data_IF_275079217151
#
_entry.id   IF_275079217151
#
_cell.length_a   1.000
_cell.length_b   1.000
_cell.length_c   1.000
_cell.angle_alpha   90.00
_cell.angle_beta   90.00
_cell.angle_gamma   90.00
#
_symmetry.space_group_name_H-M   'P 1'
#
loop_
_entity.id
_entity.type
_entity.pdbx_description
1 polymer ?
#
# COMPACT_ATOMS: atom_id res chain seq x y z
N UNK A 1 38.71 12.09 36.29
CA UNK A 1 37.82 12.97 35.55
C UNK A 1 38.20 13.04 33.74
N UNK A 2 38.98 12.47 33.35
CA UNK A 2 39.67 12.41 31.56
C UNK A 2 38.18 10.95 31.58
N UNK A 3 38.54 9.59 32.14
CA UNK A 3 37.98 8.65 31.21
C UNK A 3 36.06 8.87 31.39
N UNK A 4 35.84 9.61 32.74
CA UNK A 4 34.32 10.17 32.82
C UNK A 4 33.98 11.29 31.48
N UNK A 5 34.68 12.18 31.21
CA UNK A 5 34.29 12.77 29.96
C UNK A 5 34.68 12.15 28.93
N UNK A 6 35.50 11.11 28.60
CA UNK A 6 35.28 9.94 27.23
C UNK A 6 34.46 9.47 27.23
N UNK A 7 33.92 8.55 28.74
CA UNK A 7 32.32 7.82 28.48
C UNK A 7 31.49 8.59 28.45
N UNK A 8 31.11 10.44 28.66
CA UNK A 8 30.30 10.79 28.00
C UNK A 8 29.64 11.01 26.79
N UNK A 9 31.21 11.69 26.18
CA UNK A 9 31.21 11.43 24.77
C UNK A 9 30.52 10.39 24.22
N UNK A 10 31.32 9.27 24.13
CA UNK A 10 30.96 7.92 23.62
C UNK A 10 29.39 7.50 23.74
N UNK A 11 28.95 7.83 25.09
CA UNK A 11 27.43 7.33 25.15
C UNK A 11 26.33 8.42 24.37
N UNK A 12 27.04 9.39 24.61
CA UNK A 12 26.08 10.78 23.07
C UNK A 12 26.01 10.42 21.92
N UNK A 13 26.82 10.13 21.17
CA UNK A 13 26.94 9.39 20.00
C UNK A 13 26.37 8.12 19.76
N UNK A 14 26.37 7.16 21.05
CA UNK A 14 25.07 6.50 20.84
C UNK A 14 23.76 6.31 21.07
N UNK A 15 23.87 7.09 21.90
CA UNK A 15 22.23 7.28 21.89
C UNK A 15 21.76 8.09 20.77
N UNK A 16 22.99 9.23 20.28
CA UNK A 16 22.02 10.36 18.75
C UNK A 16 22.19 8.93 17.93
N UNK A 17 22.65 7.93 17.52
CA UNK A 17 22.58 7.23 16.78
C UNK A 17 21.58 6.35 16.94
N UNK A 18 21.11 5.72 18.21
CA UNK A 18 20.61 4.90 18.38
C UNK A 18 18.60 5.12 17.75
N UNK A 19 18.37 6.03 18.28
CA UNK A 19 17.37 7.23 18.36
C UNK A 19 17.46 6.94 16.45
N UNK A 20 17.88 7.05 15.44
CA UNK A 20 17.49 7.23 13.84
C UNK A 20 17.76 5.73 13.47
N UNK A 21 18.28 4.53 13.97
CA UNK A 21 17.98 3.18 13.71
C UNK A 21 17.09 2.69 14.43
N UNK A 22 16.21 3.10 15.52
CA UNK A 22 14.78 2.67 15.71
C UNK A 22 13.69 2.92 14.48
N UNK A 23 13.65 4.46 14.18
CA UNK A 23 12.79 5.10 13.18
C UNK A 23 12.91 4.10 11.74
N UNK A 24 14.21 4.05 11.25
CA UNK A 24 14.10 3.50 9.80
C UNK A 24 13.90 1.94 10.20
N UNK A 25 14.02 1.35 10.82
CA UNK A 25 13.48 -0.27 11.06
C UNK A 25 11.80 -0.48 11.62
N UNK A 26 11.30 0.74 12.05
CA UNK A 26 9.68 1.06 12.24
C UNK A 26 9.34 1.25 10.70
N UNK A 27 9.82 2.19 10.14
CA UNK A 27 8.97 2.65 9.01
C UNK A 27 9.60 1.72 7.59
N UNK A 28 10.44 0.59 7.69
CA UNK A 28 10.94 -0.30 7.00
C UNK A 28 9.74 -1.94 7.29
N UNK A 29 9.60 -2.13 8.50
CA UNK A 29 8.75 -3.07 9.01
C UNK A 29 7.50 -2.38 8.35
N UNK A 30 6.97 -1.57 8.90
CA UNK A 30 5.65 -0.67 8.09
C UNK A 30 5.29 -0.72 6.88
N UNK A 31 6.05 -0.76 5.86
CA UNK A 31 6.35 -0.88 4.51
C UNK A 31 5.99 -2.58 3.88
N UNK A 32 7.00 -3.52 5.01
CA UNK A 32 6.59 -5.06 5.21
C UNK A 32 5.37 -5.26 5.50
N UNK A 33 4.82 -4.61 6.07
CA UNK A 33 3.11 -4.61 6.79
C UNK A 33 2.40 -4.50 6.01
N UNK A 34 2.42 -3.36 4.74
CA UNK A 34 1.92 -3.11 3.91
C UNK A 34 1.85 -3.82 2.41
N UNK A 35 3.08 -4.41 2.17
CA UNK A 35 3.24 -5.42 1.43
C UNK A 35 2.73 -6.73 1.44
N UNK A 36 2.51 -7.09 2.93
CA UNK A 36 1.79 -8.21 3.31
C UNK A 36 0.35 -8.19 3.16
N UNK A 37 -0.21 -7.05 3.53
CA UNK A 37 -1.26 -7.05 3.15
C UNK A 37 -2.33 -6.99 1.73
N UNK A 38 -1.09 -6.34 0.87
CA UNK A 38 -1.18 -6.67 -0.53
C UNK A 38 -1.41 -7.98 -1.34
N UNK A 39 -0.35 -9.05 -0.23
CA UNK A 39 -0.18 -10.24 -0.74
C UNK A 39 -1.05 -11.46 0.02
N UNK A 40 -1.77 -10.49 1.31
CA UNK A 40 -2.92 -11.11 1.42
C UNK A 40 -4.11 -10.87 0.72
N UNK A 41 -4.54 -9.29 0.13
CA UNK A 41 -5.48 -9.08 -0.73
C UNK A 41 -5.37 -10.11 -1.73
N UNK A 42 -4.14 -10.42 -2.52
CA UNK A 42 -3.92 -11.43 -3.71
C UNK A 42 -4.42 -12.76 -3.20
N UNK A 43 -4.10 -13.33 -2.01
CA UNK A 43 -4.06 -14.72 -1.62
C UNK A 43 -5.61 -14.54 -1.42
N UNK A 44 -6.13 -13.59 -1.07
CA UNK A 44 -8.03 -13.50 -0.94
C UNK A 44 -8.60 -13.52 -2.37
N UNK A 45 -8.43 -12.92 -3.21
CA UNK A 45 -8.82 -12.88 -4.96
C UNK A 45 -8.74 -14.13 -5.58
N UNK A 46 -7.30 -14.80 -5.13
CA UNK A 46 -6.91 -16.25 -5.61
C UNK A 46 -7.66 -16.84 -4.96
N UNK A 47 -8.03 -17.18 -3.07
CA UNK A 47 -8.68 -17.96 -2.69
C UNK A 47 -10.76 -18.01 -2.95
N UNK A 48 -10.76 -18.78 -3.04
CA UNK A 48 -12.59 -18.98 -3.10
C UNK A 48 -12.96 -18.54 -2.01
N UNK A 49 -12.92 -17.42 -1.06
CA UNK A 49 -13.85 -17.35 -0.11
C UNK A 49 -14.81 -16.27 -0.27
N UNK A 50 -16.11 -17.41 -0.03
CA UNK A 50 -17.21 -16.87 -0.31
C UNK A 50 -17.17 -15.40 1.06
N UNK A 51 -18.11 -14.64 0.40
CA UNK A 51 -18.31 -13.00 1.01
C UNK A 51 -19.97 -13.49 0.94
N UNK A 52 -21.00 -13.13 1.66
CA UNK A 52 -22.53 -13.08 1.20
C UNK A 52 -23.11 -14.46 0.65
N UNK A 53 -24.11 -14.28 0.83
CA UNK A 53 -25.17 -15.55 0.14
C UNK A 53 -25.01 -16.57 -1.34
N UNK A 54 -24.44 -15.56 -1.77
CA UNK A 54 -24.21 -15.96 -3.53
C UNK A 54 -23.22 -15.56 -4.10
N UNK A 55 -22.26 -15.00 -3.62
CA UNK A 55 -20.87 -14.30 -4.87
C UNK A 55 -20.07 -14.80 -4.63
N UNK A 56 -19.65 -15.85 -5.37
CA UNK A 56 -18.10 -16.72 -5.45
C UNK A 56 -16.85 -15.85 -6.06
N UNK A 57 -17.43 -14.84 -6.60
CA UNK A 57 -16.18 -14.27 -7.81
C UNK A 57 -15.72 -12.52 -7.43
N UNK A 58 -15.99 -12.21 -6.03
CA UNK A 58 -15.78 -11.12 -5.78
C UNK A 58 -13.39 -11.01 -5.56
N UNK A 59 -13.93 -9.75 -6.32
CA UNK A 59 -12.05 -9.64 -6.49
C UNK A 59 -11.95 -8.96 -4.58
N UNK A 60 -10.41 -9.29 -4.50
CA UNK A 60 -10.16 -8.20 -3.42
C UNK A 60 -9.12 -7.52 -3.37
N UNK A 61 -9.07 -6.38 -3.16
CA UNK A 61 -8.06 -5.45 -3.00
C UNK A 61 -7.82 -4.87 -2.07
N UNK A 62 -6.93 -3.71 -2.23
CA UNK A 62 -6.07 -2.32 -0.99
C UNK A 62 -6.88 -1.14 -1.79
N UNK A 63 -7.15 -0.22 -0.75
CA UNK A 63 -7.31 0.85 -1.42
C UNK A 63 -6.43 1.51 -0.70
N UNK A 64 -5.29 2.73 -1.18
CA UNK A 64 -4.89 3.71 -0.50
C UNK A 64 -5.12 4.91 -0.94
N UNK A 65 -5.71 6.35 0.22
CA UNK A 65 -5.69 7.62 -0.16
C UNK A 65 -4.97 8.23 0.66
N UNK A 66 -4.83 9.42 -0.43
CA UNK A 66 -4.03 10.49 0.49
C UNK A 66 -4.82 11.30 1.49
N UNK A 67 -6.40 11.88 1.51
CA UNK A 67 -7.17 11.54 2.42
C UNK A 67 -6.81 11.55 4.04
N UNK A 68 -6.51 10.06 3.70
CA UNK A 68 -6.64 9.41 5.16
C UNK A 68 -4.91 8.69 5.07
N UNK A 69 -4.13 9.70 5.34
CA UNK A 69 -3.12 9.30 5.14
C UNK A 69 -2.51 8.14 6.19
N UNK A 70 -2.69 8.04 7.40
CA UNK A 70 -2.19 7.46 8.50
C UNK A 70 -3.44 5.92 8.52
N UNK A 71 -4.33 5.62 7.18
CA UNK A 71 -5.21 4.36 7.15
C UNK A 71 -5.57 4.03 5.43
N UNK A 72 -5.35 2.78 5.36
CA UNK A 72 -5.45 2.03 4.68
C UNK A 72 -6.49 0.92 4.85
N UNK A 73 -7.23 0.56 3.51
CA UNK A 73 -8.42 0.38 3.75
C UNK A 73 -7.78 -1.63 2.70
N UNK A 74 -8.69 -3.28 3.45
CA UNK A 74 -8.55 -3.79 2.67
C UNK A 74 -9.84 -4.35 2.46
N UNK A 75 -10.70 -4.29 0.69
CA UNK A 75 -11.73 -4.36 0.67
C UNK A 75 -12.73 -5.50 -0.53
N UNK A 76 -13.57 -5.92 -0.45
CA UNK A 76 -13.72 -6.67 -1.17
C UNK A 76 -14.67 -5.99 -2.23
N UNK A 77 -14.32 -6.44 -3.21
CA UNK A 77 -14.87 -5.49 -4.62
C UNK A 77 -16.30 -6.55 -5.22
N UNK A 78 -17.09 -6.57 -4.75
CA UNK A 78 -18.68 -6.48 -5.09
C UNK A 78 -19.33 -5.98 -5.97
N UNK A 79 -19.56 -4.39 -6.44
CA UNK A 79 -20.08 -3.88 -7.46
C UNK A 79 -18.99 -3.32 -8.61
N UNK A 80 -20.10 -2.93 -9.51
CA UNK A 80 -21.19 -3.55 -9.63
C UNK A 80 -21.44 -5.32 -9.48
N UNK A 81 -22.59 -5.31 -8.93
CA UNK A 81 -23.03 -6.85 -8.63
C UNK A 81 -22.38 -7.91 -10.07
N UNK A 82 -22.23 -8.99 -9.66
CA UNK A 82 -21.56 -9.88 -10.92
C UNK A 82 -19.95 -9.64 -11.17
N UNK A 83 -19.65 -7.94 -11.29
CA UNK A 83 -18.36 -7.84 -11.97
C UNK A 83 -17.20 -7.32 -11.56
N UNK A 84 -17.70 -6.43 -10.29
CA UNK A 84 -16.62 -6.05 -9.79
C UNK A 84 -16.43 -4.41 -10.77
N UNK A 85 -16.01 -3.78 -9.74
CA UNK A 85 -15.37 -2.20 -10.56
C UNK A 85 -13.62 -2.14 -10.44
N UNK A 86 -12.98 -2.91 -9.39
CA UNK A 86 -11.39 -2.75 -8.95
C UNK A 86 -11.29 -1.54 -8.21
N UNK A 87 -12.17 -0.70 -7.73
CA UNK A 87 -11.96 0.19 -7.13
C UNK A 87 -12.95 -0.14 -5.76
N UNK A 88 -12.11 1.19 -4.43
CA UNK A 88 -12.94 1.33 -3.60
C UNK A 88 -14.46 2.27 -3.44
N UNK A 89 -15.34 2.03 -2.91
CA UNK A 89 -16.21 2.58 -3.34
C UNK A 89 -16.92 2.60 -1.58
N UNK A 90 -17.22 3.96 -0.61
CA UNK A 90 -17.14 3.44 0.94
C UNK A 90 -18.88 3.14 1.21
N UNK A 91 -19.84 3.32 0.45
CA UNK A 91 -21.15 2.98 0.40
C UNK A 91 -21.59 1.72 -0.73
N UNK A 92 -20.44 1.09 -1.22
CA UNK A 92 -20.84 0.03 -2.27
C UNK A 92 -19.93 -1.39 -2.57
N UNK A 93 -18.84 -0.86 -1.92
CA UNK A 93 -18.29 -1.82 -1.74
C UNK A 93 -17.81 -2.82 0.10
N UNK A 94 -17.53 -3.91 0.06
CA UNK A 94 -17.69 -4.59 1.33
C UNK A 94 -16.08 -4.13 1.81
N UNK A 95 -16.34 -3.39 3.50
CA UNK A 95 -14.98 -3.04 3.73
C UNK A 95 -14.73 -4.31 5.06
N UNK A 96 -13.41 -4.90 4.28
CA UNK A 96 -12.96 -6.79 5.03
C UNK A 96 -12.14 -6.03 6.02
N UNK A 97 -11.17 -5.32 5.74
CA UNK A 97 -10.39 -4.87 7.33
C UNK A 97 -9.90 -3.73 7.16
N UNK A 98 -9.96 -2.36 7.78
CA UNK A 98 -9.28 -0.98 7.92
C UNK A 98 -8.03 -1.30 8.86
N UNK A 99 -6.67 -0.92 8.01
CA UNK A 99 -5.65 -0.71 9.31
C UNK A 99 -5.03 0.54 9.28
N UNK A 100 -4.49 0.79 10.68
CA UNK A 100 -4.34 2.83 11.02
C UNK A 100 -2.57 2.16 11.16
N UNK A 101 -1.76 3.09 10.41
CA UNK A 101 -1.03 3.54 10.37
C UNK A 101 -0.70 3.97 11.84
N UNK A 102 0.27 3.46 12.66
CA UNK A 102 0.89 3.82 13.63
C UNK A 102 2.18 4.84 14.11
N UNK A 103 2.24 5.29 15.31
CA UNK A 103 3.19 6.05 15.55
C UNK A 103 3.54 7.52 14.65
N UNK A 104 2.82 8.14 13.88
CA UNK A 104 3.02 8.96 12.85
C UNK A 104 3.30 8.58 11.78
N UNK A 105 3.55 7.43 11.53
CA UNK A 105 4.11 7.33 9.98
C UNK A 105 2.72 7.68 9.47
N UNK A 106 2.88 8.16 7.94
CA UNK A 106 1.90 8.36 7.05
C UNK A 106 2.14 7.91 5.52
N UNK A 107 0.99 8.14 4.88
CA UNK A 107 1.77 7.80 2.93
C UNK A 107 1.65 9.47 2.87
N UNK A 108 2.58 9.66 2.02
CA UNK A 108 2.57 11.19 1.41
C UNK A 108 2.68 11.53 0.13
N UNK A 109 2.66 10.35 -0.45
CA UNK A 109 2.48 10.14 -2.06
C UNK A 109 2.55 8.73 -2.46
N UNK A 110 1.70 9.18 -3.54
CA UNK A 110 0.70 7.84 -4.43
C UNK A 110 1.27 7.85 -5.98
N UNK A 111 1.90 6.85 -6.81
CA UNK A 111 2.27 7.10 -8.09
C UNK A 111 1.49 5.88 -8.82
N UNK A 112 1.57 6.23 -9.99
CA UNK A 112 1.60 4.93 -10.53
C UNK A 112 1.84 5.70 -12.14
N UNK A 113 2.27 4.15 -12.88
CA UNK A 113 2.93 4.24 -14.19
C UNK A 113 1.72 3.46 -15.11
N UNK A 114 1.63 4.49 -16.38
CA UNK A 114 0.65 3.61 -17.16
C UNK A 114 1.67 2.71 -18.12
N UNK A 115 0.27 1.62 -18.93
CA UNK A 115 1.89 0.46 -19.79
C UNK A 115 2.26 1.73 -20.66
N UNK A 116 1.79 2.21 -21.44
CA UNK A 116 2.05 3.36 -22.67
C UNK A 116 2.75 4.30 -22.79
N UNK A 117 3.08 4.94 -20.99
CA UNK A 117 4.24 5.85 -21.03
C UNK A 117 5.03 5.38 -20.02
N UNK A 118 6.76 5.77 -20.61
CA UNK A 118 7.60 5.66 -19.71
C UNK A 118 7.83 6.65 -18.48
N UNK A 119 6.80 7.51 -18.06
CA UNK A 119 7.12 8.05 -17.06
C UNK A 119 6.26 8.06 -15.76
N UNK A 120 6.56 7.36 -14.56
CA UNK A 120 5.73 7.32 -13.74
C UNK A 120 4.87 8.74 -12.69
N UNK A 121 3.58 8.74 -12.94
CA UNK A 121 2.64 10.00 -12.78
C UNK A 121 2.58 10.23 -11.08
N UNK A 122 2.83 10.72 -10.35
CA UNK A 122 2.97 10.90 -8.36
C UNK A 122 1.66 12.16 -8.28
N UNK A 123 1.62 12.05 -6.95
CA UNK A 123 0.37 13.06 -6.85
C UNK A 123 -0.59 12.15 -7.35
N UNK A 124 -1.29 11.26 -7.06
CA UNK A 124 -2.30 10.75 -6.83
C UNK A 124 -3.03 10.81 -5.41
N UNK A 125 -4.63 11.07 -5.80
CA UNK A 125 -5.58 11.13 -4.58
C UNK A 125 -5.46 9.94 -4.11
N UNK A 126 -5.65 9.05 -5.06
CA UNK A 126 -5.99 7.88 -4.94
C UNK A 126 -5.49 6.52 -5.16
N UNK A 127 -4.75 5.17 -4.50
CA UNK A 127 -4.63 4.34 -5.45
C UNK A 127 -5.37 2.87 -5.03
N UNK A 128 -5.98 2.16 -6.02
CA UNK A 128 -6.53 0.97 -5.23
C UNK A 128 -5.88 -0.68 -6.08
N UNK A 129 -5.12 -0.97 -5.90
CA UNK A 129 -4.85 -2.53 -6.47
C UNK A 129 -5.45 -3.71 -5.60
N UNK A 130 -6.44 -4.65 -6.96
CA UNK A 130 -7.10 -5.52 -7.07
C UNK A 130 -6.57 -6.59 -7.22
N UNK A 131 -7.25 -7.87 -6.86
CA UNK A 131 -6.56 -8.83 -7.64
C UNK A 131 -7.74 -9.97 -7.15
N UNK A 132 -7.91 -10.26 -9.04
CA UNK A 132 -9.44 -10.68 -8.91
C UNK A 132 -8.88 -12.31 -10.14
N UNK A 133 -9.41 -13.57 -9.55
CA UNK A 133 -9.74 -14.68 -10.29
C UNK A 133 -10.41 -14.35 -12.04
N UNK A 134 -9.71 -15.57 -12.84
CA UNK A 134 -8.96 -16.37 -12.81
C UNK A 134 -7.23 -15.58 -12.73
N UNK A 135 -6.76 -14.70 -13.10
CA UNK A 135 -5.85 -13.49 -13.38
C UNK A 135 -5.54 -13.25 -12.19
N UNK A 136 -3.60 -14.29 -11.82
CA UNK A 136 -3.38 -13.70 -10.58
C UNK A 136 -2.56 -12.31 -10.67
N UNK A 137 -2.60 -11.15 -11.74
CA UNK A 137 -1.83 -10.10 -11.84
C UNK A 137 -2.67 -9.52 -10.89
N UNK A 138 -2.12 -7.76 -10.69
CA UNK A 138 -2.65 -7.06 -9.87
C UNK A 138 -3.12 -5.94 -10.77
N UNK A 139 -4.84 -5.71 -10.72
CA UNK A 139 -4.95 -4.62 -11.26
C UNK A 139 -5.38 -3.08 -10.45
N UNK A 140 -4.59 -2.08 -11.16
CA UNK A 140 -3.89 -0.77 -10.50
C UNK A 140 -5.12 0.21 -11.40
N UNK A 141 -5.73 1.07 -10.11
CA UNK A 141 -6.51 1.74 -10.83
C UNK A 141 -6.07 3.19 -9.82
N UNK A 142 -5.93 4.14 -10.42
CA UNK A 142 -5.63 5.76 -9.99
C UNK A 142 -6.34 6.39 -9.91
N UNK A 143 -6.95 7.34 -8.78
CA UNK A 143 -8.11 8.16 -8.70
C UNK A 143 -9.11 8.02 -8.98
N UNK A 144 -9.64 6.89 -8.45
CA UNK A 144 -11.06 6.30 -8.78
C UNK A 144 -11.37 5.92 -10.14
N UNK A 145 -10.41 5.96 -11.23
CA UNK A 145 -10.71 5.26 -12.08
C UNK A 145 -10.75 3.72 -12.47
N UNK A 146 -11.54 3.25 -12.52
CA UNK A 146 -11.68 1.94 -13.00
C UNK A 146 -11.19 1.02 -13.92
N UNK A 147 -9.73 0.42 -13.99
CA UNK A 147 -8.93 0.12 -14.90
C UNK A 147 -9.55 -1.43 -15.16
N UNK A 148 -10.73 -1.81 -14.41
CA UNK A 148 -11.11 -2.97 -15.07
C UNK A 148 -12.38 -2.91 -15.63
N UNK A 149 -13.10 -1.37 -15.69
CA UNK A 149 -14.12 -1.07 -16.48
C UNK A 149 -13.24 -0.43 -17.68
N UNK A 150 -12.39 0.29 -17.75
CA UNK A 150 -11.33 1.08 -18.46
C UNK A 150 -9.90 0.47 -18.43
N UNK A 151 -9.61 -0.40 -19.37
CA UNK A 151 -8.38 -1.12 -19.90
C UNK A 151 -8.03 -0.12 -20.03
N UNK A 152 -7.69 1.48 -20.70
CA UNK A 152 -6.79 2.37 -20.81
C UNK A 152 -6.52 3.18 -19.50
N UNK A 153 -7.20 2.92 -18.53
CA UNK A 153 -6.45 3.44 -17.15
C UNK A 153 -6.18 2.47 -16.45
N UNK A 154 -6.14 1.38 -16.72
CA UNK A 154 -4.91 -0.04 -15.88
C UNK A 154 -3.63 0.87 -16.22
N UNK A 155 -3.01 0.73 -14.62
CA UNK A 155 -1.56 0.63 -14.50
C UNK A 155 -0.74 -0.39 -14.55
N UNK A 156 0.53 -0.29 -14.84
CA UNK A 156 0.95 -0.87 -14.94
C UNK A 156 2.17 -1.69 -13.78
N UNK A 157 2.55 -0.32 -12.80
CA UNK A 157 2.98 -0.64 -11.60
C UNK A 157 2.25 0.52 -10.49
N UNK A 158 2.20 0.42 -9.50
CA UNK A 158 1.48 1.39 -8.01
C UNK A 158 2.46 1.54 -7.44
N UNK A 159 2.97 2.64 -6.90
CA UNK A 159 4.37 3.33 -5.82
C UNK A 159 3.93 3.64 -5.25
N UNK A 160 3.82 3.15 -3.75
CA UNK A 160 3.16 3.58 -2.12
C UNK A 160 4.42 4.38 -1.43
N UNK A 161 4.45 5.69 -1.51
CA UNK A 161 5.58 6.37 -0.53
C UNK A 161 4.95 6.75 0.72
N UNK A 162 5.67 6.26 1.90
CA UNK A 162 5.65 6.17 2.98
C UNK A 162 6.79 7.33 3.62
N UNK A 163 6.18 8.11 4.85
CA UNK A 163 7.03 8.71 5.93
C UNK A 163 7.08 8.45 7.30
N UNK A 164 8.25 8.28 7.62
CA UNK A 164 7.99 8.22 9.06
C UNK A 164 8.40 10.15 9.60
N UNK A 165 7.70 9.73 10.96
CA UNK A 165 8.02 11.55 11.58
C UNK A 165 9.35 12.56 11.41
N UNK A 166 10.50 11.58 11.16
CA UNK A 166 11.47 11.98 11.09
C UNK A 166 11.69 12.66 9.78
N UNK A 167 10.94 12.13 8.87
CA UNK A 167 11.30 12.76 7.28
C UNK A 167 12.05 11.66 6.37
N UNK A 168 12.57 10.43 7.01
CA UNK A 168 13.17 9.29 6.75
C UNK A 168 12.01 8.40 5.61
N UNK A 169 11.72 8.17 4.14
CA UNK A 169 10.82 7.80 3.44
C UNK A 169 11.67 6.43 2.93
N UNK A 170 10.22 5.78 2.27
CA UNK A 170 10.98 4.40 1.93
C UNK A 170 9.54 4.22 0.65
N UNK A 171 9.71 3.16 -0.35
CA UNK A 171 8.20 2.78 -0.94
C UNK A 171 8.00 1.67 -0.89
N UNK A 172 6.77 1.26 -1.17
CA UNK A 172 6.10 -0.18 -1.46
C UNK A 172 5.57 0.19 -3.06
N UNK A 173 6.64 -0.91 -4.25
CA UNK A 173 5.64 -0.96 -5.00
C UNK A 173 5.53 -2.22 -5.44
N UNK A 174 3.91 -1.92 -6.08
CA UNK A 174 3.19 -3.04 -6.58
C UNK A 174 3.22 -3.24 -8.26
N UNK A 175 3.56 -4.35 -9.03
CA UNK A 175 3.59 -4.79 -10.32
C UNK A 175 2.21 -5.01 -10.46
N UNK A 176 2.04 -5.27 -12.00
CA UNK A 176 0.65 -5.62 -12.50
C UNK A 176 0.97 -7.25 -12.82
N UNK A 177 2.43 -7.44 -12.66
CA UNK A 177 2.32 -9.13 -13.01
C UNK A 177 2.06 -9.77 -11.20
N UNK A 178 1.81 -8.53 -9.86
CA UNK A 178 1.91 -9.01 -8.57
C UNK A 178 3.14 -9.54 -8.00
N UNK A 179 4.15 -9.05 -8.33
CA UNK A 179 5.58 -8.84 -7.69
C UNK A 179 5.14 -7.49 -6.87
N UNK A 180 5.42 -8.13 -5.85
CA UNK A 180 5.79 -6.16 -4.41
C UNK A 180 7.11 -6.39 -3.98
N UNK A 181 7.55 -5.28 -4.23
CA UNK A 181 8.99 -5.04 -4.22
C UNK A 181 8.71 -3.50 -2.91
N UNK A 182 9.73 -3.86 -1.62
CA UNK A 182 10.44 -2.40 -0.88
C UNK A 182 11.79 -1.68 -0.95
N UNK A 183 11.68 -0.46 -1.32
CA UNK A 183 13.09 0.37 -1.69
C UNK A 183 12.99 1.24 -0.80
N UNK A 184 14.23 1.49 -0.69
CA UNK A 184 14.51 2.60 0.46
C UNK A 184 14.86 4.03 -0.35
N UNK A 185 14.00 5.11 0.22
CA UNK A 185 14.24 6.26 -0.84
C UNK A 185 15.32 7.44 -0.09
#
# INVERSE_FOLDING_TARGET
MVVTGIFVVITSLILANNTRFGGAVLLENLAYDIALSVRRAQVYGIAVRRFGEDDFSAGYGVNFTIGTPAVYILFADIYPKSTGNGIYEPDKSELVESVSIQGGYRIIDLCAMSPNSQLETCGLTALDVLFKRPEPGAFISKNGNSGIANPSSLQENGRIILESPRGNKTSVIVEASGQIAVEKI
#
